data_IF_945717619379
#
_entry.id   IF_945717619379
#
_cell.length_a   1.000
_cell.length_b   1.000
_cell.length_c   1.000
_cell.angle_alpha   90.00
_cell.angle_beta   90.00
_cell.angle_gamma   90.00
#
_symmetry.space_group_name_H-M   'P 1'
#
loop_
_entity.id
_entity.type
_entity.pdbx_description
1 polymer ?
#
# COMPACT_ATOMS: atom_id res chain seq x y z
N UNK A 1 -1.09 -36.26 21.13
CA UNK A 1 -0.53 -34.86 20.60
C UNK A 1 -1.44 -34.24 21.78
N UNK A 2 -0.51 -32.77 22.53
CA UNK A 2 -0.63 -32.53 22.94
C UNK A 2 -1.43 -31.60 22.40
N UNK A 3 -2.59 -31.00 22.62
CA UNK A 3 -3.83 -29.60 21.89
C UNK A 3 -3.17 -28.49 22.37
N UNK A 4 -2.45 -27.39 21.71
CA UNK A 4 -1.60 -26.40 22.21
C UNK A 4 -2.54 -25.62 22.38
N UNK A 5 -3.42 -25.37 20.78
CA UNK A 5 -4.26 -24.36 21.41
C UNK A 5 -5.28 -23.99 22.83
N UNK A 6 -5.83 -24.86 23.45
CA UNK A 6 -6.33 -25.18 25.07
C UNK A 6 -5.35 -24.09 26.22
N UNK A 7 -3.69 -24.41 25.62
CA UNK A 7 -2.66 -24.09 26.82
C UNK A 7 -3.07 -22.42 26.41
N UNK A 8 -2.62 -21.99 25.22
CA UNK A 8 -2.52 -20.42 24.33
C UNK A 8 -3.93 -19.63 25.23
N UNK A 9 -5.24 -20.41 25.04
CA UNK A 9 -6.67 -20.25 25.28
C UNK A 9 -6.34 -19.95 26.68
N UNK A 10 -5.49 -20.63 27.39
CA UNK A 10 -5.82 -20.27 29.31
C UNK A 10 -4.94 -19.40 29.45
N UNK A 11 -3.83 -19.68 29.06
CA UNK A 11 -2.87 -18.18 28.89
C UNK A 11 -3.25 -16.75 28.62
N UNK A 12 -4.04 -16.80 27.48
CA UNK A 12 -4.78 -15.42 26.82
C UNK A 12 -5.98 -15.41 27.75
N UNK A 13 -6.91 -16.05 29.29
CA UNK A 13 -7.40 -15.66 30.26
C UNK A 13 -6.63 -15.00 31.32
N UNK A 14 -5.55 -16.05 31.50
CA UNK A 14 -4.89 -15.50 32.77
C UNK A 14 -4.05 -13.76 32.66
N UNK A 15 -4.17 -13.37 31.12
CA UNK A 15 -3.45 -12.39 30.41
C UNK A 15 -4.63 -11.09 30.49
N UNK A 16 -5.54 -11.83 30.56
CA UNK A 16 -7.02 -10.86 30.08
C UNK A 16 -6.70 -9.35 31.35
N UNK A 17 -6.63 -9.52 32.88
CA UNK A 17 -6.60 -8.25 33.93
C UNK A 17 -5.78 -7.35 33.59
N UNK A 18 -4.20 -8.13 32.47
CA UNK A 18 -2.98 -7.19 32.07
C UNK A 18 -3.30 -6.70 30.78
N UNK A 19 -3.89 -7.46 29.72
CA UNK A 19 -4.46 -6.23 28.38
C UNK A 19 -5.24 -5.46 28.59
N UNK A 20 -6.45 -5.48 29.86
CA UNK A 20 -7.65 -5.01 29.94
C UNK A 20 -6.45 -3.28 30.60
N UNK A 21 -5.61 -3.35 31.48
CA UNK A 21 -4.65 -2.66 32.26
C UNK A 21 -3.94 -1.62 31.57
N UNK A 22 -3.38 -2.44 30.60
CA UNK A 22 -2.34 -1.73 29.29
C UNK A 22 -3.52 -1.00 28.19
N UNK A 23 -4.49 -1.40 27.68
CA UNK A 23 -5.28 -0.86 27.21
C UNK A 23 -5.60 0.36 27.88
N UNK A 24 -6.16 0.22 28.96
CA UNK A 24 -6.61 1.50 29.83
C UNK A 24 -5.63 2.78 29.96
N UNK A 25 -3.91 2.21 30.52
CA UNK A 25 -3.01 2.71 30.60
C UNK A 25 -2.20 3.74 29.09
N UNK A 26 -2.29 2.68 27.99
CA UNK A 26 -2.61 3.64 27.16
C UNK A 26 -3.45 4.57 26.26
N UNK A 27 -4.65 4.49 26.69
CA UNK A 27 -5.78 5.41 26.90
C UNK A 27 -5.10 6.29 27.39
N UNK A 28 -4.28 6.94 28.34
CA UNK A 28 -3.69 8.00 28.74
C UNK A 28 -3.22 8.98 27.95
N UNK A 29 -2.46 8.45 26.73
CA UNK A 29 -1.58 8.86 25.92
C UNK A 29 -2.51 9.24 24.40
N UNK A 30 -3.35 7.87 24.52
CA UNK A 30 -4.03 8.01 23.46
C UNK A 30 -5.73 7.60 23.40
N UNK A 31 -6.38 8.95 23.93
CA UNK A 31 -7.56 8.25 24.16
C UNK A 31 -8.56 6.99 23.61
N UNK A 32 -8.44 7.08 22.25
CA UNK A 32 -9.35 6.28 21.42
C UNK A 32 -9.10 4.92 21.50
N UNK A 33 -7.84 4.32 22.39
CA UNK A 33 -7.79 3.07 23.08
C UNK A 33 -9.10 2.45 24.17
N UNK A 34 -9.46 3.62 24.43
CA UNK A 34 -10.63 3.87 25.62
C UNK A 34 -11.63 3.79 24.99
N UNK A 35 -12.23 4.06 24.07
CA UNK A 35 -13.43 3.68 23.31
C UNK A 35 -13.62 2.30 22.23
N UNK A 36 -14.84 1.95 22.20
CA UNK A 36 -15.69 0.99 22.01
C UNK A 36 -14.68 -0.32 22.67
N UNK A 37 -14.55 -0.15 23.18
CA UNK A 37 -13.86 -1.16 24.22
C UNK A 37 -14.80 -2.77 24.32
N UNK A 38 -15.95 -2.58 24.19
CA UNK A 38 -16.84 -3.66 23.88
C UNK A 38 -17.12 -4.61 22.52
N UNK A 39 -16.38 -3.72 21.58
CA UNK A 39 -16.75 -4.32 20.60
C UNK A 39 -14.86 -5.70 20.85
N UNK A 40 -14.20 -4.70 21.22
CA UNK A 40 -13.27 -5.92 21.39
C UNK A 40 -13.00 -6.68 22.40
N UNK A 41 -14.27 -7.12 23.34
CA UNK A 41 -14.64 -8.03 23.82
C UNK A 41 -16.06 -9.06 23.07
N UNK A 42 -15.72 -8.62 21.44
CA UNK A 42 -17.17 -9.21 20.34
C UNK A 42 -18.26 -9.28 21.62
N UNK A 43 -18.56 -7.32 21.40
CA UNK A 43 -20.12 -6.67 22.01
C UNK A 43 -20.07 -5.76 20.73
N UNK A 44 -21.06 -5.42 19.55
CA UNK A 44 -21.10 -4.66 18.75
C UNK A 44 -22.63 -3.56 18.72
N UNK A 45 -22.13 -2.61 18.97
CA UNK A 45 -23.50 -1.71 18.65
C UNK A 45 -24.34 -1.73 17.53
N UNK A 46 -23.62 -1.95 15.96
CA UNK A 46 -24.47 -1.87 14.91
C UNK A 46 -25.76 -3.05 15.10
N UNK A 47 -26.08 -3.05 13.70
CA UNK A 47 -27.07 -3.79 13.69
C UNK A 47 -26.24 -5.51 12.86
N UNK A 48 -26.86 -6.39 13.44
CA UNK A 48 -26.00 -7.59 12.95
C UNK A 48 -26.37 -7.66 11.38
N UNK A 49 -25.12 -8.41 10.49
CA UNK A 49 -24.84 -8.72 9.43
C UNK A 49 -25.00 -10.17 9.22
N UNK A 50 -25.38 -10.26 7.98
CA UNK A 50 -25.22 -11.51 7.11
C UNK A 50 -24.44 -11.29 5.97
N UNK A 51 -23.82 -12.87 5.35
CA UNK A 51 -23.60 -12.86 4.54
C UNK A 51 -22.27 -11.83 4.02
N UNK A 52 -21.42 -11.57 5.12
CA UNK A 52 -20.60 -10.15 4.76
C UNK A 52 -19.56 -10.88 4.09
N UNK A 53 -18.40 -9.84 3.98
CA UNK A 53 -16.99 -10.24 3.82
C UNK A 53 -16.37 -9.51 4.39
N UNK A 54 -15.38 -10.32 5.27
CA UNK A 54 -14.99 -9.77 6.70
C UNK A 54 -13.03 -9.69 6.18
N UNK A 55 -12.86 -8.28 6.49
CA UNK A 55 -11.56 -7.73 6.24
C UNK A 55 -10.48 -7.57 7.38
N UNK A 56 -8.98 -7.85 7.84
CA UNK A 56 -8.87 -7.47 8.94
C UNK A 56 -7.42 -7.21 8.56
N UNK A 57 -6.97 -5.80 9.12
CA UNK A 57 -6.35 -4.90 8.68
C UNK A 57 -5.69 -4.25 10.52
N UNK A 58 -4.88 -4.61 10.82
CA UNK A 58 -4.71 -3.56 11.82
C UNK A 58 -3.78 -2.56 12.11
N UNK A 59 -3.30 -2.15 11.00
CA UNK A 59 -2.42 -0.79 11.05
C UNK A 59 -2.78 0.14 9.97
N UNK A 60 -2.20 1.42 9.87
CA UNK A 60 -3.01 2.14 8.88
C UNK A 60 -2.13 1.85 7.45
N UNK A 61 -1.22 1.36 7.70
CA UNK A 61 0.05 0.75 6.13
C UNK A 61 -0.86 -0.40 5.54
N UNK A 62 -1.83 -1.31 6.33
CA UNK A 62 -2.39 -2.50 6.10
C UNK A 62 -3.78 -2.11 5.52
N UNK A 63 -4.15 -1.20 6.26
CA UNK A 63 -5.96 -0.23 5.98
C UNK A 63 -5.70 0.04 4.10
N UNK A 64 -4.63 0.80 4.04
CA UNK A 64 -4.23 1.53 2.64
C UNK A 64 -3.74 0.64 1.79
N UNK A 65 -3.19 -0.34 2.65
CA UNK A 65 -2.41 -1.39 1.50
C UNK A 65 -3.81 -2.34 0.92
N UNK A 66 -4.85 -2.97 1.58
CA UNK A 66 -6.15 -3.24 1.39
C UNK A 66 -7.07 -3.04 0.00
N UNK A 67 -6.33 -1.21 0.20
CA UNK A 67 -7.28 -0.67 -1.05
C UNK A 67 -8.15 -1.49 -1.90
N UNK A 68 -6.69 -1.64 -3.48
CA UNK A 68 -7.75 -2.53 -4.12
C UNK A 68 -7.86 -3.44 -3.85
N UNK A 69 -7.52 -4.58 -3.22
CA UNK A 69 -8.92 -5.90 -3.00
C UNK A 69 -10.46 -4.84 -2.19
N UNK A 70 -10.64 -4.04 -1.88
CA UNK A 70 -11.92 -3.33 -1.31
C UNK A 70 -12.34 -2.82 -2.55
N UNK A 71 -11.52 -2.47 -3.22
CA UNK A 71 -12.42 -1.57 -4.40
C UNK A 71 -12.78 -2.68 -5.20
N UNK A 72 -12.12 -3.55 -5.87
CA UNK A 72 -12.13 -5.19 -6.50
C UNK A 72 -13.55 -5.45 -5.72
N UNK A 73 -13.55 -5.98 -4.68
CA UNK A 73 -14.78 -6.69 -4.24
C UNK A 73 -15.77 -5.63 -4.22
N UNK A 74 -16.02 -4.35 -3.65
CA UNK A 74 -17.15 -3.81 -3.87
C UNK A 74 -17.72 -3.97 -5.28
N UNK A 75 -16.91 -3.49 -6.53
CA UNK A 75 -17.04 -3.62 -7.69
C UNK A 75 -17.73 -5.24 -7.70
N UNK A 76 -17.38 -6.36 -7.61
CA UNK A 76 -17.31 -7.54 -8.27
C UNK A 76 -18.75 -8.56 -6.97
N UNK A 77 -18.86 -7.83 -5.73
CA UNK A 77 -19.34 -9.09 -5.15
C UNK A 77 -20.92 -7.13 -4.32
N UNK A 78 -21.19 -6.31 -5.28
CA UNK A 78 -21.81 -5.24 -4.82
C UNK A 78 -23.40 -5.15 -3.90
N UNK A 79 -23.65 -6.34 -3.50
CA UNK A 79 -25.03 -7.60 -2.71
C UNK A 79 -24.40 -7.44 -1.23
N UNK A 80 -22.85 -7.90 -1.17
CA UNK A 80 -22.28 -8.28 -0.37
C UNK A 80 -21.87 -6.69 1.17
N UNK A 81 -22.35 -6.85 2.26
CA UNK A 81 -21.28 -5.53 3.26
C UNK A 81 -19.96 -6.06 3.06
N UNK A 82 -19.32 -5.07 3.37
CA UNK A 82 -17.80 -6.01 3.56
C UNK A 82 -17.74 -4.80 5.19
N UNK A 83 -17.04 -5.90 5.96
CA UNK A 83 -16.44 -5.05 7.03
C UNK A 83 -15.14 -5.81 7.85
N UNK A 84 -14.77 -4.40 7.48
CA UNK A 84 -13.42 -4.58 8.40
C UNK A 84 -12.85 -3.96 9.62
N UNK A 85 -12.47 -4.94 10.01
CA UNK A 85 -11.70 -4.93 11.24
C UNK A 85 -10.14 -4.66 11.88
N UNK A 86 -10.18 -3.71 12.94
CA UNK A 86 -8.96 -2.94 13.12
C UNK A 86 -8.17 -3.87 14.71
N UNK A 87 -7.74 -3.34 15.10
CA UNK A 87 -6.95 -3.37 16.42
C UNK A 87 -6.42 -1.31 17.00
N UNK A 88 -6.43 -1.03 16.17
CA UNK A 88 -5.24 0.41 16.69
C UNK A 88 -6.38 1.31 16.46
N UNK A 89 -6.69 2.09 16.99
CA UNK A 89 -7.25 3.73 17.23
C UNK A 89 -7.20 4.16 15.54
N UNK A 90 -5.74 4.31 15.30
CA UNK A 90 -5.10 4.82 14.02
C UNK A 90 -5.51 4.13 12.96
N UNK A 91 -5.66 3.14 13.20
CA UNK A 91 -5.91 1.90 11.78
C UNK A 91 -7.36 2.42 11.56
N UNK A 92 -8.39 2.38 12.48
CA UNK A 92 -9.62 2.47 12.43
C UNK A 92 -10.04 4.01 11.77
N UNK A 93 -9.45 4.72 12.25
CA UNK A 93 -9.56 6.53 11.95
C UNK A 93 -9.25 6.42 10.27
N UNK A 94 -7.87 5.25 9.88
CA UNK A 94 -7.56 5.60 8.01
C UNK A 94 -8.72 4.76 7.60
N UNK A 95 -9.56 3.70 8.04
CA UNK A 95 -10.62 3.28 7.26
C UNK A 95 -11.50 4.24 6.81
N UNK A 96 -11.95 4.80 7.92
CA UNK A 96 -12.62 6.44 7.78
C UNK A 96 -12.81 6.92 6.88
N UNK A 97 -11.61 7.52 6.48
CA UNK A 97 -10.79 8.12 5.75
C UNK A 97 -10.51 7.97 4.28
N UNK A 98 -10.11 6.38 4.13
CA UNK A 98 -10.31 5.64 2.41
C UNK A 98 -11.28 5.60 2.23
N UNK A 99 -12.01 4.90 3.22
CA UNK A 99 -13.66 3.81 2.87
C UNK A 99 -14.68 5.02 2.87
N UNK A 100 -14.71 5.67 3.76
CA UNK A 100 -15.87 6.43 4.15
C UNK A 100 -17.16 5.06 4.89
N UNK A 101 -18.53 5.24 4.08
CA UNK A 101 -19.40 4.53 4.58
C UNK A 101 -19.56 3.87 3.54
N UNK A 102 -18.75 3.03 2.76
CA UNK A 102 -18.74 2.05 1.84
C UNK A 102 -18.51 0.90 2.39
N UNK A 103 -17.92 0.56 3.67
CA UNK A 103 -17.72 -0.50 4.53
C UNK A 103 -18.39 -0.52 5.92
N UNK A 104 -18.48 -0.95 6.65
CA UNK A 104 -18.67 -1.38 8.45
C UNK A 104 -17.03 -1.32 8.69
N UNK A 105 -16.80 -0.55 9.59
CA UNK A 105 -15.42 -0.45 11.07
C UNK A 105 -16.07 -1.32 12.01
N UNK A 106 -14.88 -1.86 12.65
CA UNK A 106 -14.85 -2.13 14.24
C UNK A 106 -13.62 -2.75 14.68
N UNK A 107 -13.57 -2.57 15.61
CA UNK A 107 -12.53 -3.81 16.34
C UNK A 107 -12.56 -5.57 16.03
N UNK A 108 -11.74 -5.85 15.88
CA UNK A 108 -11.71 -7.25 16.30
C UNK A 108 -11.59 -7.73 17.49
N UNK A 109 -12.55 -8.34 18.35
CA UNK A 109 -12.23 -8.53 19.52
C UNK A 109 -11.03 -9.39 19.95
N UNK A 110 -10.70 -9.64 20.89
CA UNK A 110 -9.21 -10.13 21.59
C UNK A 110 -9.62 -12.09 21.30
N UNK A 111 -8.87 -12.50 21.15
CA UNK A 111 -8.72 -14.41 20.60
C UNK A 111 -9.21 -14.76 21.72
N UNK A 112 -10.00 -14.83 22.40
CA UNK A 112 -11.23 -15.39 22.99
C UNK A 112 -12.03 -16.07 22.18
N UNK A 113 -12.19 -17.48 22.49
CA UNK A 113 -13.46 -18.45 21.87
C UNK A 113 -14.58 -17.39 22.12
N UNK A 114 -15.08 -17.08 23.53
CA UNK A 114 -16.42 -16.53 23.47
C UNK A 114 -16.87 -15.39 23.11
N UNK A 115 -15.66 -14.69 22.82
CA UNK A 115 -15.84 -13.09 22.30
C UNK A 115 -15.80 -13.20 20.63
N UNK A 116 -14.84 -14.06 20.30
CA UNK A 116 -14.34 -14.73 18.74
C UNK A 116 -16.21 -15.04 18.18
N UNK A 117 -16.82 -16.18 18.94
CA UNK A 117 -17.66 -16.53 18.64
C UNK A 117 -19.13 -15.70 18.46
N UNK A 118 -19.06 -14.43 19.35
CA UNK A 118 -19.92 -13.57 19.05
C UNK A 118 -19.74 -12.78 17.89
N UNK A 119 -18.23 -12.49 17.97
CA UNK A 119 -18.26 -11.72 16.43
C UNK A 119 -18.33 -12.54 15.19
N UNK A 120 -18.22 -13.54 15.10
CA UNK A 120 -18.96 -15.06 13.89
C UNK A 120 -20.70 -15.19 14.16
N UNK A 121 -20.98 -14.80 15.08
CA UNK A 121 -22.58 -14.64 15.38
C UNK A 121 -23.34 -13.37 14.70
N UNK A 122 -22.64 -12.45 15.02
CA UNK A 122 -23.04 -10.89 14.74
C UNK A 122 -22.89 -10.61 13.40
N UNK A 123 -21.83 -10.92 12.98
CA UNK A 123 -21.23 -10.69 11.35
C UNK A 123 -21.94 -11.69 10.07
N UNK A 124 -21.74 -13.03 10.45
CA UNK A 124 -21.47 -14.02 9.99
C UNK A 124 -21.30 -14.14 8.74
N UNK A 125 -20.05 -14.18 8.29
CA UNK A 125 -19.37 -13.96 7.29
C UNK A 125 -19.04 -14.96 6.23
N UNK A 126 -18.90 -14.64 5.06
CA UNK A 126 -19.03 -16.04 3.99
C UNK A 126 -17.35 -16.15 3.67
N UNK A 127 -16.47 -15.31 4.29
CA UNK A 127 -15.13 -15.59 3.65
C UNK A 127 -14.44 -14.28 4.35
N UNK A 128 -13.33 -14.50 5.03
CA UNK A 128 -11.98 -13.72 5.99
C UNK A 128 -11.16 -13.76 5.12
N UNK A 129 -10.69 -12.47 4.95
CA UNK A 129 -9.35 -12.07 4.58
C UNK A 129 -8.10 -11.37 5.42
N UNK A 130 -7.45 -12.07 5.96
CA UNK A 130 -6.44 -11.08 7.08
C UNK A 130 -5.09 -10.68 5.92
N UNK A 131 -4.71 -9.33 6.54
CA UNK A 131 -3.73 -9.03 6.03
C UNK A 131 -2.12 -8.88 6.66
N UNK A 132 -1.47 -9.45 5.81
CA UNK A 132 -0.07 -9.20 6.10
C UNK A 132 0.09 -10.53 7.60
N UNK A 133 0.38 -10.26 8.75
CA UNK A 133 1.04 -11.27 9.52
C UNK A 133 0.28 -11.00 10.75
N UNK A 134 -0.97 -11.54 10.80
CA UNK A 134 -1.60 -11.49 12.24
C UNK A 134 -2.10 -13.16 12.26
N UNK A 135 -1.89 -14.46 12.67
CA UNK A 135 -1.92 -15.37 13.08
C UNK A 135 -3.00 -15.74 14.52
N UNK A 136 -4.06 -15.30 14.50
CA UNK A 136 -4.67 -15.62 15.65
C UNK A 136 -5.67 -17.43 15.65
N UNK A 137 -5.02 -18.28 17.05
CA UNK A 137 -5.46 -19.28 16.91
C UNK A 137 -7.29 -19.61 16.96
N UNK A 138 -7.09 -19.00 17.99
CA UNK A 138 -9.14 -18.93 18.29
C UNK A 138 -9.54 -18.03 17.02
N UNK A 139 -9.36 -17.42 16.45
CA UNK A 139 -9.88 -16.81 15.46
C UNK A 139 -9.99 -17.78 14.10
N UNK A 140 -8.74 -18.39 13.91
CA UNK A 140 -8.56 -19.64 12.87
C UNK A 140 -9.50 -20.40 13.21
N UNK A 141 -9.52 -20.97 13.90
CA UNK A 141 -9.82 -22.46 14.48
C UNK A 141 -11.53 -22.11 14.36
N UNK A 142 -12.13 -20.51 15.03
CA UNK A 142 -13.76 -20.82 15.05
C UNK A 142 -13.79 -20.68 13.65
N UNK A 143 -13.67 -19.74 12.88
CA UNK A 143 -13.73 -20.19 11.44
C UNK A 143 -14.25 -21.24 10.90
N UNK A 144 -12.55 -22.00 11.05
CA UNK A 144 -12.61 -23.43 10.43
C UNK A 144 -13.77 -24.19 10.96
N UNK A 145 -14.20 -24.23 12.03
CA UNK A 145 -15.22 -25.03 12.45
C UNK A 145 -16.44 -24.79 12.33
N UNK A 146 -16.94 -23.24 11.54
CA UNK A 146 -18.05 -22.76 11.44
C UNK A 146 -18.19 -22.86 9.61
N UNK A 147 -17.22 -23.26 9.03
CA UNK A 147 -17.29 -23.61 7.52
C UNK A 147 -16.52 -22.26 7.05
N UNK A 148 -16.11 -21.62 7.77
CA UNK A 148 -15.58 -19.84 6.82
C UNK A 148 -14.66 -20.40 6.09
N UNK A 149 -14.71 -19.67 5.03
CA UNK A 149 -12.81 -19.58 4.53
C UNK A 149 -12.38 -18.87 4.70
N UNK A 150 -11.18 -18.83 5.43
CA UNK A 150 -10.25 -17.75 5.79
C UNK A 150 -9.00 -17.49 5.02
N UNK A 151 -8.16 -16.59 4.54
CA UNK A 151 -7.07 -16.14 4.32
C UNK A 151 -6.45 -15.58 4.38
N UNK A 152 -5.09 -15.63 4.29
CA UNK A 152 -3.99 -14.99 5.19
C UNK A 152 -3.68 -14.05 3.85
N UNK A 153 -3.98 -12.84 3.24
CA UNK A 153 -3.68 -12.40 2.07
C UNK A 153 -2.71 -11.25 2.39
N UNK A 154 -1.68 -10.82 1.21
CA UNK A 154 -0.30 -10.30 1.04
C UNK A 154 0.29 -10.22 2.44
N UNK A 155 0.26 -11.67 2.65
CA UNK A 155 1.01 -12.37 4.12
C UNK A 155 2.53 -11.82 3.60
N UNK A 156 3.04 -11.20 4.85
CA UNK A 156 4.83 -11.22 5.27
C UNK A 156 5.32 -11.96 6.46
N UNK A 157 6.38 -12.60 6.06
CA UNK A 157 6.88 -13.03 7.35
C UNK A 157 8.19 -12.74 8.04
N UNK A 158 8.24 -11.60 8.43
CA UNK A 158 9.91 -11.41 8.80
C UNK A 158 10.71 -12.06 9.46
N UNK A 159 11.71 -12.40 9.22
CA UNK A 159 13.00 -13.45 10.05
C UNK A 159 12.82 -12.96 11.78
N UNK A 160 12.46 -11.97 12.07
CA UNK A 160 12.33 -11.86 13.31
C UNK A 160 10.98 -13.09 14.10
N UNK A 161 9.53 -12.61 13.03
CA UNK A 161 8.55 -12.92 13.41
C UNK A 161 8.48 -14.48 13.22
N UNK A 162 9.40 -15.47 12.29
CA UNK A 162 9.42 -16.62 12.05
C UNK A 162 10.11 -16.90 13.61
N UNK A 163 11.50 -16.90 13.49
CA UNK A 163 11.63 -17.25 14.74
C UNK A 163 10.88 -17.26 16.24
N UNK A 164 10.39 -16.26 16.07
CA UNK A 164 8.83 -16.09 17.48
C UNK A 164 7.60 -17.61 17.37
N UNK A 165 7.37 -17.26 15.94
CA UNK A 165 6.24 -18.48 15.42
C UNK A 165 7.23 -20.05 16.00
N UNK A 166 8.01 -19.91 15.26
CA UNK A 166 8.83 -21.31 15.53
C UNK A 166 9.12 -21.62 17.13
N UNK A 167 9.39 -20.85 18.55
CA UNK A 167 9.02 -21.23 19.46
C UNK A 167 7.82 -21.77 19.97
N UNK A 168 6.71 -21.56 19.29
CA UNK A 168 5.56 -22.45 19.60
C UNK A 168 5.03 -22.67 18.13
N UNK A 169 5.99 -23.38 17.25
CA UNK A 169 5.52 -24.10 16.34
C UNK A 169 4.70 -25.38 16.44
N UNK A 170 4.33 -25.78 17.38
CA UNK A 170 3.16 -26.78 16.86
C UNK A 170 1.81 -25.70 16.86
N UNK A 171 1.73 -24.83 17.96
CA UNK A 171 0.58 -23.84 17.85
C UNK A 171 0.35 -23.00 16.35
N UNK A 172 1.40 -22.95 16.21
CA UNK A 172 1.75 -21.97 14.84
C UNK A 172 1.17 -22.77 13.64
N UNK A 173 1.60 -24.52 13.30
CA UNK A 173 1.13 -25.04 12.59
C UNK A 173 -0.24 -25.73 12.73
N UNK A 174 -0.79 -25.84 13.94
CA UNK A 174 -2.16 -25.79 14.03
C UNK A 174 -3.01 -25.04 13.35
N UNK A 175 -2.59 -23.46 13.68
CA UNK A 175 -3.45 -22.50 13.17
C UNK A 175 -3.39 -22.34 11.74
N UNK A 176 -1.73 -22.49 10.76
CA UNK A 176 -1.79 -21.98 9.76
C UNK A 176 -2.37 -23.36 8.53
N UNK A 177 -2.53 -24.58 9.16
CA UNK A 177 -3.27 -25.43 8.74
C UNK A 177 -4.79 -25.02 8.80
N UNK A 178 -5.16 -24.32 9.65
CA UNK A 178 -7.09 -24.32 9.12
C UNK A 178 -7.24 -23.27 9.02
N UNK A 179 -5.96 -22.11 8.29
CA UNK A 179 -6.60 -21.41 6.81
C UNK A 179 -6.75 -21.92 5.82
N UNK A 180 -7.65 -21.88 4.71
CA UNK A 180 -8.00 -21.91 3.60
C UNK A 180 -6.65 -21.88 2.90
N UNK A 181 -6.46 -20.96 2.87
CA UNK A 181 -5.00 -20.57 2.42
C UNK A 181 -4.16 -19.50 2.45
N UNK A 182 -2.84 -19.70 2.00
CA UNK A 182 -1.55 -18.02 2.38
C UNK A 182 -1.37 -18.05 1.41
N UNK A 183 -1.56 -16.28 0.66
CA UNK A 183 -1.24 -15.27 -0.26
C UNK A 183 0.10 -14.53 -0.15
N UNK A 184 1.61 -15.27 -0.27
CA UNK A 184 2.42 -15.09 0.20
C UNK A 184 3.14 -13.70 -0.57
N UNK A 185 3.73 -12.63 -0.02
CA UNK A 185 4.01 -11.77 -0.83
C UNK A 185 5.68 -11.90 -2.12
N UNK A 186 6.41 -12.63 -1.03
CA UNK A 186 7.72 -13.24 -1.94
C UNK A 186 7.91 -15.31 -1.62
N UNK A 187 8.59 -15.58 -2.33
CA UNK A 187 9.55 -17.20 -1.99
C UNK A 187 10.02 -17.31 -0.83
N UNK A 188 10.20 -16.27 -0.17
CA UNK A 188 10.99 -16.20 1.14
C UNK A 188 9.79 -15.98 2.41
N UNK A 189 8.79 -15.32 1.96
CA UNK A 189 7.49 -15.27 3.26
C UNK A 189 7.32 -16.73 2.50
N UNK A 190 6.74 -17.14 1.81
CA UNK A 190 6.28 -18.68 1.64
C UNK A 190 7.61 -19.89 2.19
N UNK A 191 8.22 -19.69 1.82
CA UNK A 191 9.39 -20.78 2.70
C UNK A 191 9.39 -20.80 4.17
N UNK A 192 9.47 -19.36 4.96
CA UNK A 192 9.13 -19.40 5.86
C UNK A 192 7.62 -19.70 6.65
N UNK A 193 6.88 -19.34 5.95
CA UNK A 193 5.57 -19.91 6.49
C UNK A 193 5.52 -21.42 6.09
N UNK A 194 5.92 -22.31 4.94
CA UNK A 194 6.09 -23.92 5.11
C UNK A 194 7.22 -24.30 5.77
N UNK A 195 8.22 -23.75 6.63
CA UNK A 195 8.89 -23.89 7.78
C UNK A 195 8.16 -23.75 8.80
N UNK A 196 7.17 -23.37 8.85
CA UNK A 196 6.11 -23.10 10.43
C UNK A 196 4.94 -24.32 10.07
N UNK A 197 5.06 -24.77 9.26
CA UNK A 197 3.88 -26.17 9.23
C UNK A 197 3.03 -25.73 8.21
N UNK A 198 2.92 -24.58 7.24
CA UNK A 198 1.55 -24.48 6.34
C UNK A 198 1.74 -25.51 5.14
N UNK A 199 0.80 -26.17 5.09
CA UNK A 199 0.36 -27.00 3.55
C UNK A 199 0.25 -26.17 2.30
N UNK A 200 -0.68 -24.98 2.78
CA UNK A 200 -1.40 -24.30 1.27
C UNK A 200 -1.43 -22.84 1.36
N UNK A 201 0.24 -22.50 0.62
CA UNK A 201 0.76 -21.60 0.48
C UNK A 201 1.22 -21.27 -1.35
N UNK A 202 1.03 -20.39 -1.60
CA UNK A 202 1.19 -19.42 -3.06
C UNK A 202 1.67 -18.17 -2.94
N UNK A 203 2.70 -17.69 -3.83
CA UNK A 203 2.90 -16.71 -3.70
C UNK A 203 2.38 -15.52 -4.46
N UNK A 204 2.14 -14.54 -4.20
CA UNK A 204 0.84 -14.09 -4.99
C UNK A 204 1.04 -12.66 -5.33
N UNK A 205 2.54 -11.72 -4.79
CA UNK A 205 3.10 -10.89 -5.11
C UNK A 205 2.98 -10.27 -4.13
N UNK A 206 3.06 -8.61 -4.03
CA UNK A 206 2.84 -7.45 -2.77
C UNK A 206 1.86 -6.48 -3.68
N UNK A 207 0.45 -6.76 -2.75
CA UNK A 207 -0.64 -5.72 -3.22
C UNK A 207 -0.12 -4.08 -3.51
N UNK A 208 1.14 -3.94 -3.03
CA UNK A 208 1.47 -1.78 -3.11
C UNK A 208 1.64 -2.25 -4.08
N UNK A 209 1.91 -3.07 -4.92
CA UNK A 209 2.33 -3.05 -6.64
C UNK A 209 0.93 -3.40 -7.19
N UNK A 210 -0.51 -3.59 -6.92
CA UNK A 210 -1.44 -3.67 -7.85
C UNK A 210 -2.38 -2.48 -7.69
N UNK A 211 -1.36 -1.56 -8.47
CA UNK A 211 -1.63 0.00 -8.77
C UNK A 211 -2.43 0.02 -10.39
N UNK A 212 -3.31 0.15 -10.64
CA UNK A 212 -3.88 0.51 -12.04
C UNK A 212 -4.02 2.03 -12.02
N UNK A 213 -3.31 2.15 -12.96
CA UNK A 213 -3.15 3.72 -13.43
C UNK A 213 -4.69 4.10 -14.14
N UNK A 214 -5.21 5.38 -13.90
CA UNK A 214 -6.20 5.98 -14.17
C UNK A 214 -6.22 5.71 -15.92
N UNK A 215 -7.40 5.03 -16.37
CA UNK A 215 -7.16 4.63 -17.60
C UNK A 215 -7.70 6.21 -18.39
N UNK A 216 -8.65 6.89 -18.11
CA UNK A 216 -8.78 8.34 -18.97
C UNK A 216 -7.43 8.94 -18.64
N UNK A 217 -6.73 9.32 -17.91
CA UNK A 217 -5.42 10.22 -18.02
C UNK A 217 -4.36 9.08 -18.61
N UNK A 218 -4.14 7.92 -18.46
CA UNK A 218 -3.41 7.06 -19.68
C UNK A 218 -3.67 8.05 -21.09
N UNK A 219 -5.18 7.91 -21.53
CA UNK A 219 -5.62 7.80 -22.53
C UNK A 219 -5.02 9.49 -22.94
N UNK A 220 -5.42 10.68 -22.04
CA UNK A 220 -4.76 11.83 -21.92
C UNK A 220 -3.36 11.89 -22.30
N UNK A 221 -2.28 11.10 -21.81
CA UNK A 221 -1.19 11.01 -21.69
C UNK A 221 -0.66 10.93 -23.66
N UNK A 222 -1.19 10.01 -23.94
CA UNK A 222 -1.26 9.43 -25.24
C UNK A 222 -1.74 10.26 -26.34
N UNK A 223 -2.54 10.91 -26.18
CA UNK A 223 -2.97 11.83 -26.73
C UNK A 223 -2.25 13.25 -26.72
N UNK A 224 -1.96 14.02 -25.43
CA UNK A 224 0.13 14.67 -25.21
C UNK A 224 0.82 14.28 -26.40
N UNK A 225 1.28 12.33 -26.36
CA UNK A 225 2.26 12.26 -26.91
C UNK A 225 2.14 12.21 -28.84
N UNK A 226 0.73 12.41 -29.00
CA UNK A 226 0.30 12.75 -30.59
C UNK A 226 1.12 14.54 -30.37
N UNK A 227 0.75 15.04 -29.70
CA UNK A 227 0.84 16.31 -30.15
C UNK A 227 1.92 16.61 -29.73
N UNK A 228 2.46 16.60 -28.63
CA UNK A 228 3.77 17.04 -28.44
C UNK A 228 5.13 16.09 -29.67
N UNK A 229 4.39 15.28 -30.38
CA UNK A 229 5.48 14.68 -31.26
C UNK A 229 5.67 12.92 -30.83
N UNK A 230 5.33 12.20 -31.74
CA UNK A 230 5.63 10.98 -31.86
C UNK A 230 7.11 10.45 -31.52
N UNK A 231 8.09 11.06 -32.65
CA UNK A 231 9.16 10.85 -32.55
C UNK A 231 9.80 11.45 -31.70
N UNK A 232 9.60 12.38 -30.82
CA UNK A 232 10.22 13.87 -30.15
C UNK A 232 10.37 12.87 -28.71
N UNK A 233 11.93 13.12 -28.09
CA UNK A 233 12.30 12.27 -26.94
C UNK A 233 11.38 12.76 -25.70
N UNK A 234 11.21 12.33 -24.98
CA UNK A 234 10.49 13.21 -23.52
C UNK A 234 10.81 12.78 -22.88
N UNK A 235 11.75 13.42 -21.61
CA UNK A 235 12.38 12.73 -20.40
C UNK A 235 11.07 13.53 -19.09
N UNK A 236 10.76 12.84 -18.39
CA UNK A 236 9.81 13.29 -17.11
C UNK A 236 10.52 13.40 -15.86
N UNK A 237 10.60 14.60 -15.49
CA UNK A 237 11.09 14.39 -14.01
C UNK A 237 9.95 14.84 -12.99
N UNK A 238 9.48 13.47 -12.42
CA UNK A 238 8.30 13.31 -11.64
C UNK A 238 8.36 13.58 -10.35
N UNK A 239 7.48 14.45 -9.66
CA UNK A 239 6.83 14.97 -8.37
C UNK A 239 8.94 15.32 -7.54
N UNK A 240 9.45 16.08 -8.57
CA UNK A 240 10.86 16.75 -8.30
C UNK A 240 10.33 17.23 -6.26
N UNK A 241 11.30 17.42 -5.65
CA UNK A 241 11.37 18.37 -4.60
C UNK A 241 12.51 19.30 -4.68
N UNK A 242 12.63 19.84 -3.63
CA UNK A 242 13.02 21.32 -3.41
C UNK A 242 14.79 21.35 -3.69
N UNK A 243 15.81 21.79 -4.25
CA UNK A 243 16.81 21.79 -4.92
C UNK A 243 16.92 20.84 -6.01
N UNK A 244 16.10 19.43 -6.32
CA UNK A 244 16.44 18.96 -7.68
C UNK A 244 16.11 19.19 -9.05
N UNK A 245 15.16 20.61 -9.44
CA UNK A 245 14.55 20.77 -10.43
C UNK A 245 16.77 21.92 -10.61
N UNK A 246 17.18 22.32 -10.37
CA UNK A 246 18.53 22.80 -10.60
C UNK A 246 19.35 22.12 -10.89
N UNK A 247 19.71 20.78 -10.27
CA UNK A 247 20.77 20.09 -10.71
C UNK A 247 20.41 18.92 -11.96
N UNK A 248 18.98 18.55 -11.92
CA UNK A 248 18.35 18.20 -13.61
C UNK A 248 18.55 19.26 -14.50
N UNK A 249 18.44 20.52 -14.32
CA UNK A 249 18.61 21.71 -15.40
C UNK A 249 19.96 21.85 -15.27
N UNK A 250 20.83 21.40 -14.25
CA UNK A 250 21.89 21.62 -14.64
C UNK A 250 22.83 20.56 -15.63
N UNK A 251 21.90 19.33 -15.64
CA UNK A 251 22.88 17.99 -16.72
C UNK A 251 21.95 18.03 -17.97
N UNK A 252 20.63 19.40 -17.76
CA UNK A 252 20.07 19.06 -19.28
C UNK A 252 20.74 19.94 -20.46
N UNK A 253 21.78 21.21 -19.85
CA UNK A 253 22.50 21.72 -20.47
C UNK A 253 23.61 20.86 -21.41
N UNK A 254 23.70 19.99 -20.85
CA UNK A 254 25.25 18.55 -21.63
C UNK A 254 24.52 17.33 -22.58
N UNK A 255 22.66 17.56 -22.66
CA UNK A 255 22.25 16.30 -23.40
C UNK A 255 22.55 17.35 -24.53
N UNK A 256 22.88 16.17 -25.40
CA UNK A 256 23.16 16.65 -27.13
C UNK A 256 21.58 16.04 -27.88
N UNK A 257 20.47 15.57 -27.25
CA UNK A 257 19.51 15.07 -27.49
C UNK A 257 18.58 15.71 -28.64
N UNK A 258 18.33 15.72 -29.69
CA UNK A 258 17.90 16.50 -30.58
C UNK A 258 16.31 16.55 -30.02
N UNK A 259 15.47 17.90 -29.86
CA UNK A 259 14.47 18.00 -30.04
C UNK A 259 13.67 17.37 -28.73
N UNK A 260 14.96 17.20 -27.54
CA UNK A 260 14.54 16.40 -26.37
C UNK A 260 13.16 17.27 -25.46
N UNK A 261 12.00 17.56 -25.07
CA UNK A 261 11.47 17.64 -24.23
C UNK A 261 11.73 17.14 -22.97
N UNK A 262 12.12 18.06 -21.86
CA UNK A 262 11.82 17.76 -20.37
C UNK A 262 10.60 17.98 -19.88
N UNK A 263 9.73 17.53 -18.96
CA UNK A 263 8.77 17.77 -18.46
C UNK A 263 9.11 17.54 -16.74
N UNK A 264 9.24 18.81 -15.82
CA UNK A 264 8.94 19.02 -14.78
C UNK A 264 7.70 18.95 -13.81
N UNK A 265 7.56 18.12 -13.02
CA UNK A 265 6.04 17.78 -12.43
C UNK A 265 6.87 18.53 -11.01
N UNK A 266 6.79 19.01 -10.12
CA UNK A 266 6.94 19.52 -8.79
C UNK A 266 5.90 18.93 -7.82
N UNK A 267 6.69 18.29 -6.69
CA UNK A 267 5.14 17.39 -5.79
C UNK A 267 4.54 18.21 -5.14
N UNK A 268 4.57 19.95 -4.99
CA UNK A 268 4.41 20.48 -3.71
C UNK A 268 3.55 21.87 -5.24
N UNK A 269 2.17 22.06 -5.11
CA UNK A 269 1.45 23.31 -5.96
C UNK A 269 2.51 24.38 -5.62
N UNK A 270 2.77 24.79 -4.54
CA UNK A 270 3.41 25.90 -3.92
C UNK A 270 4.51 26.37 -4.49
N UNK A 271 5.32 25.12 -5.39
CA UNK A 271 6.65 25.46 -5.73
C UNK A 271 6.74 25.73 -7.38
N UNK A 272 5.11 26.03 -7.79
CA UNK A 272 4.84 26.00 -9.47
C UNK A 272 5.66 27.16 -10.10
N UNK A 273 5.20 28.12 -9.33
CA UNK A 273 5.54 29.44 -9.30
C UNK A 273 7.10 29.39 -9.03
N UNK A 274 7.69 29.19 -8.15
CA UNK A 274 9.23 28.98 -8.27
C UNK A 274 10.26 28.29 -9.05
N UNK A 275 9.71 27.53 -9.66
CA UNK A 275 10.10 26.52 -10.53
C UNK A 275 10.33 27.55 -11.92
N UNK A 276 8.70 28.14 -12.42
CA UNK A 276 8.72 28.26 -13.49
C UNK A 276 9.98 29.98 -13.51
N UNK A 277 10.06 30.60 -12.66
CA UNK A 277 11.40 31.55 -12.01
C UNK A 277 12.31 31.23 -12.32
N UNK A 278 12.69 29.66 -12.19
CA UNK A 278 13.74 29.21 -12.13
C UNK A 278 14.34 29.09 -13.81
N UNK A 279 13.13 28.37 -14.42
CA UNK A 279 13.35 27.82 -16.08
C UNK A 279 13.38 29.95 -16.56
N UNK A 280 12.20 30.45 -16.46
CA UNK A 280 13.22 32.53 -16.52
C UNK A 280 14.35 32.50 -16.34
N UNK A 281 14.71 32.45 -15.62
CA UNK A 281 16.19 32.89 -15.11
C UNK A 281 17.29 31.89 -15.90
N UNK A 282 16.80 30.85 -15.94
CA UNK A 282 18.06 30.14 -17.04
C UNK A 282 18.12 30.35 -18.35
N UNK A 283 16.50 31.02 -18.76
CA UNK A 283 16.93 31.92 -20.49
C UNK A 283 15.77 30.38 -21.02
N UNK A 284 15.23 29.42 -20.30
CA UNK A 284 15.23 27.92 -21.05
C UNK A 284 13.17 28.23 -21.64
N UNK A 285 13.44 28.11 -23.29
CA UNK A 285 12.30 28.29 -24.14
C UNK A 285 11.00 26.98 -23.10
N UNK A 286 10.25 27.52 -21.90
CA UNK A 286 8.99 26.77 -21.46
C UNK A 286 7.62 26.92 -21.51
N UNK A 287 7.20 26.19 -21.65
CA UNK A 287 5.29 26.24 -20.95
C UNK A 287 4.96 25.95 -20.28
N UNK A 288 4.01 25.81 -19.70
CA UNK A 288 3.39 26.10 -18.24
C UNK A 288 2.00 24.77 -18.49
N UNK A 289 1.96 23.68 -17.90
CA UNK A 289 0.55 23.17 -18.66
C UNK A 289 -0.70 23.47 -17.67
N UNK A 290 -0.84 24.57 -17.67
CA UNK A 290 -1.82 25.05 -16.79
C UNK A 290 -2.32 26.14 -18.17
N UNK A 291 -1.28 26.80 -18.56
CA UNK A 291 -1.82 27.75 -19.93
C UNK A 291 -2.76 27.11 -20.82
N UNK A 292 -2.68 25.76 -21.16
CA UNK A 292 -3.66 24.96 -21.84
C UNK A 292 -2.83 25.24 -23.54
N UNK A 293 -1.26 26.05 -23.21
CA UNK A 293 -0.70 25.25 -25.03
C UNK A 293 -0.08 24.47 -24.65
N UNK A 294 0.18 23.84 -25.97
CA UNK A 294 1.37 22.28 -25.87
C UNK A 294 2.42 22.84 -26.42
N UNK A 295 3.27 22.54 -25.82
CA UNK A 295 4.86 22.67 -26.43
C UNK A 295 5.14 22.54 -27.72
N UNK A 296 5.53 23.76 -28.31
CA UNK A 296 6.25 23.90 -29.38
C UNK A 296 7.30 22.85 -29.74
N UNK A 297 7.85 22.92 -31.04
CA UNK A 297 9.26 22.29 -31.20
C UNK A 297 10.34 22.95 -30.85
N UNK A 298 10.24 24.50 -30.62
CA UNK A 298 11.43 24.68 -29.86
C UNK A 298 11.75 25.27 -28.44
N UNK A 299 10.03 24.69 -27.82
CA UNK A 299 9.97 24.52 -26.17
C UNK A 299 10.79 23.02 -25.52
N UNK A 300 11.74 23.91 -24.82
CA UNK A 300 12.44 22.82 -24.32
C UNK A 300 11.95 22.02 -22.74
N UNK A 301 10.94 22.71 -22.14
CA UNK A 301 10.78 22.30 -20.79
C UNK A 301 9.22 22.06 -20.70
N UNK A 302 8.49 21.80 -20.60
CA UNK A 302 7.49 21.69 -20.03
C UNK A 302 6.99 21.89 -18.73
N UNK A 303 6.82 22.86 -17.70
CA UNK A 303 6.19 22.40 -16.02
C UNK A 303 5.09 22.02 -16.03
N UNK A 304 5.26 20.97 -15.25
CA UNK A 304 3.75 20.63 -15.30
C UNK A 304 3.35 20.96 -13.81
N UNK A 305 2.34 22.15 -13.79
CA UNK A 305 2.12 23.18 -12.81
C UNK A 305 0.42 22.80 -12.51
N UNK A 306 -0.34 21.56 -12.65
CA UNK A 306 -1.15 21.27 -12.38
C UNK A 306 -1.22 20.23 -11.80
N UNK A 307 -2.48 19.77 -10.85
CA UNK A 307 -2.60 18.07 -9.87
C UNK A 307 -3.48 17.02 -10.51
N UNK A 308 -3.08 15.94 -10.11
CA UNK A 308 -3.50 14.72 -10.10
C UNK A 308 -3.76 13.90 -11.56
N UNK A 309 -2.71 14.64 -12.61
CA UNK A 309 -2.20 14.02 -14.32
C UNK A 309 -0.97 13.18 -14.01
N UNK A 310 -0.69 12.91 -13.04
CA UNK A 310 0.68 11.99 -13.19
C UNK A 310 0.97 10.75 -14.20
N UNK A 311 -0.36 9.84 -14.29
CA UNK A 311 -0.63 9.08 -14.77
C UNK A 311 -0.89 8.97 -16.30
N UNK A 312 -1.07 10.34 -16.85
CA UNK A 312 -0.76 11.43 -18.17
C UNK A 312 1.15 11.31 -18.72
N UNK A 313 1.24 11.87 -17.69
CA UNK A 313 2.33 12.38 -17.90
C UNK A 313 3.29 11.46 -18.17
N UNK A 314 3.52 9.94 -17.27
CA UNK A 314 3.75 8.75 -17.38
C UNK A 314 3.68 8.33 -18.82
N UNK A 315 2.32 8.24 -19.16
CA UNK A 315 1.96 7.88 -20.43
C UNK A 315 1.91 8.87 -21.67
N UNK A 316 2.70 9.85 -21.57
CA UNK A 316 3.55 11.09 -22.35
C UNK A 316 5.07 10.74 -22.30
N UNK A 317 5.76 9.89 -21.57
CA UNK A 317 7.47 10.46 -21.65
C UNK A 317 7.53 9.11 -22.18
N UNK A 318 8.95 8.83 -22.71
CA UNK A 318 9.75 7.88 -23.05
C UNK A 318 10.73 7.03 -21.40
N UNK A 319 11.13 8.22 -20.67
CA UNK A 319 11.22 7.79 -19.88
C UNK A 319 11.48 8.71 -18.36
N UNK A 320 11.32 8.08 -17.10
CA UNK A 320 10.72 9.03 -16.47
C UNK A 320 11.68 8.45 -15.16
N UNK A 321 12.34 10.01 -14.84
CA UNK A 321 13.12 10.24 -12.78
C UNK A 321 12.41 10.71 -12.14
N UNK A 322 12.54 10.10 -11.30
CA UNK A 322 11.73 9.88 -9.81
C UNK A 322 12.42 10.91 -8.94
N UNK A 323 11.11 11.67 -8.85
CA UNK A 323 11.64 12.84 -7.70
C UNK A 323 11.74 12.59 -6.30
N UNK A 324 12.38 13.72 -5.40
CA UNK A 324 12.59 13.24 -4.26
C UNK A 324 14.23 12.21 -3.45
N UNK A 325 14.85 11.65 -4.57
CA UNK A 325 15.73 10.73 -4.66
C UNK A 325 17.36 11.33 -4.98
N UNK A 326 17.52 12.84 -5.48
CA UNK A 326 18.51 12.92 -5.93
C UNK A 326 19.49 13.83 -3.98
N UNK A 327 18.30 13.96 -3.36
CA UNK A 327 18.10 14.72 -2.02
C UNK A 327 17.94 13.68 -0.96
N UNK A 328 17.93 13.73 -0.04
CA UNK A 328 17.76 12.87 0.91
C UNK A 328 16.39 12.97 1.81
N UNK A 329 15.22 12.77 0.73
CA UNK A 329 13.69 12.52 1.16
C UNK A 329 13.72 11.52 0.94
N UNK A 330 13.83 10.57 0.48
CA UNK A 330 13.47 9.20 -0.26
C UNK A 330 13.41 8.90 -1.79
N UNK A 331 11.97 8.76 -2.26
CA UNK A 331 11.61 8.60 -3.28
C UNK A 331 10.09 9.10 -3.56
N UNK A 332 9.69 9.51 -4.72
CA UNK A 332 8.24 8.88 -5.21
C UNK A 332 7.88 7.93 -5.55
N UNK A 333 6.68 7.48 -5.65
CA UNK A 333 5.97 6.60 -6.08
C UNK A 333 6.23 6.20 -7.90
N UNK A 334 7.56 5.49 -7.88
CA UNK A 334 8.08 4.76 -8.88
C UNK A 334 6.83 3.95 -9.32
N UNK A 335 6.21 2.60 -8.93
CA UNK A 335 5.11 1.77 -9.27
C UNK A 335 4.33 2.11 -10.48
N UNK A 336 4.05 3.31 -10.07
CA UNK A 336 2.73 4.07 -11.74
C UNK A 336 4.05 4.36 -12.96
N UNK A 337 5.12 4.53 -12.71
CA UNK A 337 6.23 4.41 -14.30
C UNK A 337 5.95 3.19 -14.20
N UNK A 338 6.63 2.06 -13.96
CA UNK A 338 6.55 1.02 -14.17
C UNK A 338 5.57 0.07 -14.75
N UNK A 339 4.62 0.34 -13.56
CA UNK A 339 3.01 -0.32 -14.19
C UNK A 339 2.47 0.32 -15.62
N UNK A 340 3.21 1.34 -16.08
CA UNK A 340 3.03 2.05 -17.67
C UNK A 340 4.17 1.31 -18.58
N UNK A 341 4.97 0.50 -18.10
CA UNK A 341 6.27 0.25 -18.84
C UNK A 341 7.25 1.40 -19.36
N UNK A 342 7.63 2.40 -18.35
CA UNK A 342 8.07 3.41 -18.55
C UNK A 342 9.64 3.09 -17.68
N UNK A 343 10.63 2.97 -18.35
CA UNK A 343 12.14 3.04 -17.57
C UNK A 343 12.30 3.93 -16.94
N UNK A 344 12.81 3.54 -15.27
CA UNK A 344 12.95 4.61 -14.28
C UNK A 344 14.46 4.89 -14.13
N UNK A 345 14.61 6.23 -14.37
CA UNK A 345 15.42 6.88 -13.36
C UNK A 345 15.67 7.07 -12.08
N UNK A 346 16.45 7.11 -10.73
CA UNK A 346 16.15 7.06 -9.69
C UNK A 346 17.76 7.60 -9.13
N UNK A 347 17.08 8.42 -8.02
CA UNK A 347 18.53 8.81 -6.96
C UNK A 347 18.66 8.29 -6.07
N UNK A 348 20.06 8.27 -4.98
CA UNK A 348 20.44 7.46 -3.99
C UNK A 348 19.63 7.51 -2.78
N UNK A 349 18.78 8.22 -3.07
CA UNK A 349 18.10 8.60 -1.73
C UNK A 349 16.34 7.93 -2.09
N UNK A 350 16.62 7.07 -1.80
CA UNK A 350 15.26 5.55 -2.17
C UNK A 350 14.40 4.40 -0.84
N UNK A 351 14.64 5.50 0.41
CA UNK A 351 14.53 4.93 1.49
C UNK A 351 13.07 4.02 1.79
N UNK A 352 11.82 5.31 1.37
CA UNK A 352 11.23 4.78 1.71
C UNK A 352 10.06 4.01 0.39
N UNK A 353 10.93 3.72 -0.57
CA UNK A 353 10.54 2.77 -1.58
C UNK A 353 11.54 1.49 -2.28
N UNK A 354 12.10 1.41 -0.82
CA UNK A 354 13.92 0.44 -1.23
C UNK A 354 13.03 -0.99 -2.00
N UNK A 355 12.36 -1.82 -1.06
CA UNK A 355 11.64 -3.10 -1.91
C UNK A 355 11.45 -2.50 -3.45
N UNK A 356 10.47 -1.61 -3.99
CA UNK A 356 9.93 -1.19 -5.41
C UNK A 356 11.21 -0.94 -6.14
N UNK A 357 12.35 -0.27 -5.48
CA UNK A 357 13.17 0.13 -6.28
C UNK A 357 14.66 -0.95 -6.64
N UNK A 358 14.86 -1.64 -5.76
CA UNK A 358 15.23 -3.27 -5.66
C UNK A 358 14.55 -3.89 -7.07
N UNK A 359 13.53 -4.11 -6.86
CA UNK A 359 12.59 -5.41 -7.39
C UNK A 359 12.92 -5.08 -9.00
N UNK A 360 12.66 -3.38 -9.15
CA UNK A 360 12.77 -2.70 -10.64
C UNK A 360 14.21 -3.04 -10.79
N UNK A 361 15.03 -2.87 -10.36
CA UNK A 361 16.95 -2.76 -10.83
C UNK A 361 17.01 -3.97 -10.75
N UNK A 362 16.63 -5.28 -10.44
CA UNK A 362 16.70 -6.60 -10.23
C UNK A 362 15.99 -7.35 -11.82
N UNK A 363 14.62 -6.60 -12.56
CA UNK A 363 14.45 -6.26 -13.57
C UNK A 363 14.15 -5.93 -14.26
N UNK A 364 15.97 -4.57 -14.25
CA UNK A 364 15.95 -3.79 -15.38
C UNK A 364 15.04 -3.11 -15.80
N UNK A 365 13.80 -2.60 -15.08
CA UNK A 365 13.37 -1.58 -15.57
C UNK A 365 13.59 -0.55 -14.80
N UNK A 366 14.37 -0.44 -13.76
CA UNK A 366 14.83 0.68 -12.70
C UNK A 366 16.16 1.31 -13.18
N UNK A 367 16.98 1.99 -13.28
CA UNK A 367 18.42 2.40 -12.97
C UNK A 367 18.56 3.36 -11.73
N UNK A 368 19.72 3.22 -10.99
CA UNK A 368 19.76 4.03 -9.95
C UNK A 368 20.44 5.01 -10.27
N UNK A 369 21.09 6.78 -10.33
CA UNK A 369 21.92 7.04 -10.13
C UNK A 369 23.06 7.43 -9.68
N UNK A 370 24.06 7.28 -9.37
CA UNK A 370 25.10 7.43 -8.91
C UNK A 370 25.21 8.37 -8.10
N UNK A 371 24.85 9.47 -8.01
CA UNK A 371 24.77 10.89 -7.45
C UNK A 371 23.63 11.71 -7.50
N UNK A 372 24.07 13.30 -6.68
CA UNK A 372 22.93 14.22 -7.00
C UNK A 372 23.20 15.04 -8.35
#
# INVERSE_FOLDING_TARGET
>A
MIRTRPAYTLLLYLLLPFVLLRLWWRGRKEPGYRRNVAERLGRYGSPPLSNCIWIHAVSVGETRAAQPIVERLLRCYPEKPIVMTHMTPTGRAAGEQVYGDRILRCYLPYDFPGAIRRFLDHFRPSLGLVMETEVWPNTIHACRARGIALYLVNARLSEKSYRGYARVHGLAAEALNELTAIAAQSDSDAERFRALGATNVAVTGNIKFDIAPDSDLVNQGRQWRQTWGTSRPVFLAASTRDGEEALLLDVLDRIETPGLLVVIVPRHPQRFSEVAELLDRRGLAHVRRSSGSSPAAHTRVLLGDSMGEMAAYYAACDVAFIGGSLRPFGAHNLVEACALAKPVLIGPSMFNFQEAAELGMAAGGVIQVPDA
#
